data_IF_838532886647
#
_entry.id   IF_838532886647
#
_cell.length_a   1.000
_cell.length_b   1.000
_cell.length_c   1.000
_cell.angle_alpha   90.00
_cell.angle_beta   90.00
_cell.angle_gamma   90.00
#
_symmetry.space_group_name_H-M   'P 1'
#
loop_
_entity.id
_entity.type
_entity.pdbx_description
1 polymer ?
#
# COMPACT_ATOMS: atom_id res chain seq x y z
N UNK A 1 -35.51 -0.07 -19.68
CA UNK A 1 -34.39 0.44 -18.63
C UNK A 1 -34.31 -0.09 -17.53
N UNK A 2 -33.94 -1.37 -17.17
CA UNK A 2 -33.73 -1.65 -15.77
C UNK A 2 -32.32 -1.53 -15.51
N UNK A 3 -32.80 -0.31 -14.38
CA UNK A 3 -31.53 0.32 -13.42
C UNK A 3 -31.39 -0.88 -12.25
N UNK A 4 -31.00 -1.89 -12.86
CA UNK A 4 -30.09 -2.99 -12.01
C UNK A 4 -29.13 -2.59 -11.51
N UNK A 5 -28.60 -1.33 -11.13
CA UNK A 5 -27.26 -0.77 -10.16
C UNK A 5 -27.47 -1.98 -8.86
N UNK A 6 -26.17 -2.88 -9.48
CA UNK A 6 -26.42 -3.95 -8.51
C UNK A 6 -25.78 -2.80 -6.77
N UNK A 7 -26.34 -2.91 -5.53
CA UNK A 7 -25.88 -1.92 -5.18
C UNK A 7 -24.91 -2.82 -4.13
N UNK A 8 -23.74 -2.15 -3.52
CA UNK A 8 -22.46 -2.72 -2.70
C UNK A 8 -22.82 -3.89 -1.66
N UNK A 9 -23.93 -3.45 -0.72
CA UNK A 9 -24.73 -4.09 0.01
C UNK A 9 -25.42 -5.75 -0.87
N UNK A 10 -25.96 -5.64 -1.99
CA UNK A 10 -26.48 -7.18 -2.72
C UNK A 10 -25.24 -7.79 -2.96
N UNK A 11 -23.54 -7.39 -3.56
CA UNK A 11 -23.01 -8.18 -3.75
C UNK A 11 -22.34 -8.69 -2.15
N UNK A 12 -22.15 -7.73 -1.38
CA UNK A 12 -21.79 -8.21 -0.07
C UNK A 12 -22.39 -9.60 0.51
N UNK A 13 -23.88 -9.94 0.43
CA UNK A 13 -24.78 -10.85 0.67
C UNK A 13 -24.66 -12.33 -0.29
N UNK A 14 -24.11 -11.61 -1.55
CA UNK A 14 -24.17 -12.87 -3.11
C UNK A 14 -22.61 -13.72 -1.98
N UNK A 15 -23.25 -15.21 -2.55
CA UNK A 15 -21.81 -16.04 -1.92
C UNK A 15 -20.76 -16.04 -3.28
N UNK A 16 -19.61 -16.66 -3.42
CA UNK A 16 -18.61 -16.72 -4.11
C UNK A 16 -19.29 -17.33 -5.72
N UNK A 17 -19.91 -18.53 -5.41
CA UNK A 17 -21.06 -18.94 -6.42
C UNK A 17 -21.60 -17.93 -7.01
N UNK A 18 -22.75 -17.37 -6.44
CA UNK A 18 -23.75 -16.32 -7.23
C UNK A 18 -22.96 -15.60 -7.73
N UNK A 19 -22.13 -15.10 -7.49
CA UNK A 19 -21.18 -13.78 -8.03
C UNK A 19 -20.31 -14.73 -9.81
N UNK A 20 -19.61 -16.06 -9.41
CA UNK A 20 -19.47 -16.35 -10.11
C UNK A 20 -20.73 -16.59 -11.48
N UNK A 21 -21.94 -16.96 -11.64
CA UNK A 21 -22.59 -16.87 -11.91
C UNK A 21 -23.68 -15.46 -12.86
N UNK A 22 -22.82 -14.45 -12.27
CA UNK A 22 -23.70 -13.10 -12.82
C UNK A 22 -23.38 -13.32 -13.95
N UNK A 23 -24.51 -12.54 -15.08
CA UNK A 23 -24.46 -12.21 -16.35
C UNK A 23 -23.50 -11.38 -16.12
N UNK A 24 -22.59 -11.14 -17.47
CA UNK A 24 -21.16 -10.68 -18.19
C UNK A 24 -21.47 -8.94 -18.15
N UNK A 25 -22.36 -9.07 -18.42
CA UNK A 25 -22.43 -7.05 -17.77
C UNK A 25 -23.10 -6.44 -16.61
N UNK A 26 -23.80 -7.22 -15.44
CA UNK A 26 -23.35 -7.62 -14.71
C UNK A 26 -22.11 -7.58 -13.44
N UNK A 27 -20.98 -8.21 -14.08
CA UNK A 27 -19.99 -8.50 -13.78
C UNK A 27 -18.74 -7.61 -13.99
N UNK A 28 -19.36 -7.19 -15.48
CA UNK A 28 -18.23 -5.56 -15.87
C UNK A 28 -18.91 -4.12 -14.90
N UNK A 29 -19.92 -4.38 -14.75
CA UNK A 29 -20.82 -3.06 -13.65
C UNK A 29 -20.49 -3.41 -12.51
N UNK A 30 -20.31 -4.40 -11.81
CA UNK A 30 -20.32 -4.75 -10.47
C UNK A 30 -18.35 -4.50 -10.22
N UNK A 31 -17.34 -4.49 -10.78
CA UNK A 31 -16.30 -4.45 -10.66
C UNK A 31 -15.67 -2.90 -11.01
N UNK A 32 -16.66 -2.49 -12.06
CA UNK A 32 -16.53 -0.62 -12.36
C UNK A 32 -17.49 -0.34 -11.11
N UNK A 33 -18.37 -0.63 -10.31
CA UNK A 33 -18.82 0.27 -9.24
C UNK A 33 -18.23 -0.32 -7.77
N UNK A 34 -17.20 -1.42 -7.67
CA UNK A 34 -16.46 -1.46 -6.08
C UNK A 34 -15.14 -0.68 -6.89
N UNK A 35 -14.77 -0.54 -7.71
CA UNK A 35 -13.55 0.62 -7.80
C UNK A 35 -13.94 1.83 -7.94
N UNK A 36 -14.82 2.36 -8.37
CA UNK A 36 -15.50 3.88 -8.06
C UNK A 36 -15.75 3.69 -6.60
N UNK A 37 -15.97 3.06 -5.76
CA UNK A 37 -16.27 2.94 -3.95
C UNK A 37 -15.15 2.83 -3.50
N UNK A 38 -14.39 1.98 -4.00
CA UNK A 38 -13.19 1.61 -3.10
C UNK A 38 -12.31 3.31 -3.78
N UNK A 39 -12.37 3.98 -4.72
CA UNK A 39 -11.69 5.16 -4.88
C UNK A 39 -12.03 6.55 -3.96
N UNK A 40 -13.65 6.42 -4.28
CA UNK A 40 -14.05 7.44 -3.46
C UNK A 40 -14.14 7.46 -1.91
N UNK A 41 -13.88 6.23 -1.44
CA UNK A 41 -13.83 5.63 0.17
C UNK A 41 -12.66 6.03 0.12
N UNK A 42 -11.51 5.95 -0.26
CA UNK A 42 -9.66 6.47 0.16
C UNK A 42 -9.57 7.75 0.10
N UNK A 43 -10.76 8.41 -1.15
CA UNK A 43 -10.26 9.94 -1.00
C UNK A 43 -11.30 10.64 0.44
N UNK A 44 -12.21 10.20 0.22
CA UNK A 44 -13.37 10.64 1.32
C UNK A 44 -12.44 10.32 2.67
N UNK A 45 -11.60 9.39 2.75
CA UNK A 45 -11.05 9.04 4.30
C UNK A 45 -9.68 10.07 4.32
N UNK A 46 -9.14 10.03 3.38
CA UNK A 46 -7.96 10.81 3.51
C UNK A 46 -8.07 12.76 3.68
N UNK A 47 -9.53 12.78 3.35
CA UNK A 47 -9.89 14.46 3.46
C UNK A 47 -10.36 14.27 4.95
N UNK A 48 -10.79 13.00 4.96
CA UNK A 48 -11.34 13.51 6.81
C UNK A 48 -10.74 13.09 7.93
N UNK A 49 -9.25 12.64 7.23
CA UNK A 49 -8.28 12.40 8.38
C UNK A 49 -7.29 13.91 8.53
N UNK A 50 -7.02 14.36 7.13
CA UNK A 50 -6.97 15.61 7.18
C UNK A 50 -7.73 16.91 8.24
N UNK A 51 -9.15 17.14 8.00
CA UNK A 51 -9.92 17.84 8.90
C UNK A 51 -9.64 17.36 10.09
N UNK A 52 -9.63 16.43 10.62
CA UNK A 52 -9.57 15.84 11.93
C UNK A 52 -8.23 15.75 12.73
N UNK A 53 -6.75 15.94 11.94
CA UNK A 53 -5.42 16.53 12.44
C UNK A 53 -5.45 18.38 12.45
N UNK A 54 -6.46 18.96 11.21
CA UNK A 54 -6.49 20.42 11.94
C UNK A 54 -7.65 20.76 12.86
N UNK A 55 -8.23 19.90 12.88
CA UNK A 55 -9.02 20.24 14.30
C UNK A 55 -8.68 19.89 15.76
N UNK A 56 -7.52 18.57 15.98
CA UNK A 56 -7.08 17.70 17.01
C UNK A 56 -5.67 17.63 16.93
N UNK A 57 -5.31 18.02 16.18
CA UNK A 57 -3.68 17.49 15.32
C UNK A 57 -3.09 18.45 16.30
N UNK A 58 -3.09 19.31 16.72
CA UNK A 58 -2.39 20.20 17.65
C UNK A 58 -2.29 20.02 19.01
N UNK A 59 -4.06 19.44 19.33
CA UNK A 59 -3.95 19.57 21.13
C UNK A 59 -3.22 18.40 20.84
N UNK A 60 -3.12 17.16 20.14
CA UNK A 60 -2.01 15.99 20.25
C UNK A 60 -1.11 16.33 20.44
N UNK A 61 -0.58 16.97 19.35
CA UNK A 61 0.95 17.78 19.41
C UNK A 61 1.76 18.12 20.78
N UNK A 62 0.87 19.17 21.18
CA UNK A 62 0.85 19.94 22.65
C UNK A 62 1.15 18.93 23.44
N UNK A 63 -0.32 17.95 23.67
CA UNK A 63 -0.17 16.85 25.05
C UNK A 63 0.92 16.10 25.03
N UNK A 64 1.66 15.96 23.71
CA UNK A 64 2.59 15.09 23.82
C UNK A 64 3.88 16.11 24.09
N UNK A 65 3.94 17.26 23.76
CA UNK A 65 5.19 18.55 23.92
C UNK A 65 5.09 18.36 25.64
N UNK A 66 3.74 18.59 26.05
CA UNK A 66 3.76 18.98 27.86
C UNK A 66 4.72 17.73 28.89
N UNK A 67 4.12 16.61 28.15
CA UNK A 67 5.01 15.39 28.90
C UNK A 67 5.83 14.81 28.36
N UNK A 68 6.75 15.90 27.56
CA UNK A 68 8.38 15.88 27.19
C UNK A 68 8.74 15.03 26.27
N UNK A 69 7.27 14.74 25.23
CA UNK A 69 7.17 13.70 24.26
C UNK A 69 6.73 14.31 22.71
N UNK A 70 8.25 13.88 21.69
CA UNK A 70 7.50 14.78 20.15
C UNK A 70 6.89 13.40 19.50
N UNK A 71 6.70 12.13 20.19
CA UNK A 71 6.31 10.91 19.28
C UNK A 71 5.30 10.26 20.36
N UNK A 72 4.37 9.19 19.87
CA UNK A 72 3.99 8.21 20.73
C UNK A 72 2.42 8.60 20.70
N UNK A 73 1.39 8.32 21.67
CA UNK A 73 0.27 8.25 21.85
C UNK A 73 0.16 9.48 23.03
N UNK A 74 -0.90 10.14 23.05
CA UNK A 74 -1.77 11.19 24.11
C UNK A 74 -3.01 10.73 24.22
N UNK A 75 -3.61 11.18 24.98
CA UNK A 75 -5.68 11.28 25.13
C UNK A 75 -5.72 12.31 25.61
N UNK A 76 -6.93 12.71 24.75
CA UNK A 76 -7.37 14.34 24.39
C UNK A 76 -8.85 14.00 24.72
N UNK A 77 -9.62 14.97 25.20
CA UNK A 77 -11.32 15.25 25.33
C UNK A 77 -11.76 16.82 24.90
N UNK A 78 -12.86 16.12 23.49
CA UNK A 78 -13.28 17.58 23.53
C UNK A 78 -14.82 17.48 23.29
N UNK A 79 -15.19 18.20 24.78
CA UNK A 79 -16.87 17.09 24.61
C UNK A 79 -16.96 15.96 25.07
N UNK A 80 -18.08 15.13 24.66
CA UNK A 80 -18.33 14.27 24.65
C UNK A 80 -17.27 13.00 23.92
N UNK A 81 -16.31 13.77 23.08
CA UNK A 81 -15.36 12.83 22.14
C UNK A 81 -14.14 12.47 23.06
N UNK A 82 -13.61 11.69 23.24
CA UNK A 82 -12.77 10.96 23.87
C UNK A 82 -11.36 10.28 21.98
N UNK A 83 -10.23 11.44 22.09
CA UNK A 83 -9.15 11.18 20.70
C UNK A 83 -8.64 10.34 21.40
N UNK A 84 -7.39 9.29 21.01
CA UNK A 84 -6.99 8.89 20.88
C UNK A 84 -5.69 9.48 19.90
N UNK A 85 -4.98 10.39 20.01
CA UNK A 85 -3.91 10.75 19.16
C UNK A 85 -2.79 10.48 19.18
N UNK A 86 -2.05 10.12 18.00
CA UNK A 86 -0.59 8.94 17.97
C UNK A 86 -0.32 9.49 16.80
N UNK A 87 1.39 9.80 17.40
CA UNK A 87 2.03 10.29 16.33
C UNK A 87 3.17 9.53 16.58
N UNK A 88 3.11 8.75 15.27
CA UNK A 88 4.49 7.55 15.52
C UNK A 88 6.25 8.02 15.00
N UNK A 89 6.70 7.20 15.82
CA UNK A 89 8.14 8.06 15.00
C UNK A 89 8.60 7.34 13.95
N UNK A 90 8.91 8.04 13.11
CA UNK A 90 9.41 7.97 11.83
C UNK A 90 11.08 8.19 11.69
N UNK A 91 11.65 7.13 11.34
CA UNK A 91 12.74 7.07 11.21
C UNK A 91 12.90 6.90 9.44
N UNK A 92 13.94 7.72 9.21
CA UNK A 92 14.73 7.70 7.99
C UNK A 92 15.79 7.88 7.68
N UNK A 93 16.91 7.10 6.74
CA UNK A 93 18.12 6.67 6.76
C UNK A 93 18.54 7.67 5.70
N UNK A 94 19.44 8.74 5.80
CA UNK A 94 20.28 9.18 4.49
C UNK A 94 20.82 8.00 3.86
N UNK A 95 20.26 7.42 2.79
CA UNK A 95 21.01 6.90 1.89
C UNK A 95 22.26 6.96 1.61
N UNK A 96 22.62 8.20 0.89
CA UNK A 96 24.15 8.21 0.22
C UNK A 96 25.13 8.03 1.80
N UNK A 97 24.55 8.49 2.89
CA UNK A 97 25.21 8.44 4.05
C UNK A 97 25.76 6.90 3.99
N UNK A 98 24.51 6.54 4.67
CA UNK A 98 24.28 4.17 4.84
C UNK A 98 25.35 3.86 3.57
N UNK A 99 25.33 4.53 2.33
CA UNK A 99 26.19 3.84 1.58
C UNK A 99 28.32 4.17 1.66
N UNK A 100 28.16 5.23 2.21
CA UNK A 100 29.31 5.44 2.01
C UNK A 100 30.09 4.79 4.00
N UNK A 101 29.17 4.82 4.96
CA UNK A 101 29.73 3.81 5.86
C UNK A 101 29.51 2.72 5.26
N UNK A 102 28.47 1.80 4.58
CA UNK A 102 29.03 0.80 4.01
C UNK A 102 29.94 0.20 3.35
N UNK A 103 31.03 1.46 2.40
CA UNK A 103 32.08 1.14 2.16
C UNK A 103 33.33 1.48 3.22
N UNK A 104 33.53 2.09 3.75
CA UNK A 104 33.83 1.67 4.82
C UNK A 104 33.82 0.30 5.99
N UNK A 105 32.80 0.20 6.02
CA UNK A 105 32.71 -1.58 6.59
C UNK A 105 33.44 -2.56 6.20
N UNK A 106 32.91 -2.47 4.32
CA UNK A 106 34.19 -3.57 3.97
C UNK A 106 35.25 -3.07 3.74
N UNK A 107 35.98 -2.22 3.93
CA UNK A 107 37.20 -1.57 3.89
C UNK A 107 38.19 -1.99 4.95
N UNK A 108 36.87 -1.73 5.90
CA UNK A 108 38.06 -2.55 7.48
C UNK A 108 37.68 -3.83 7.85
N UNK A 109 37.31 -4.36 6.55
CA UNK A 109 37.29 -5.98 6.35
C UNK A 109 36.01 -6.12 7.37
N UNK A 110 35.38 -5.73 7.86
CA UNK A 110 33.69 -6.37 8.54
C UNK A 110 32.67 -6.43 7.45
N UNK A 111 31.65 -7.36 7.61
CA UNK A 111 30.50 -7.68 6.74
C UNK A 111 29.53 -6.55 7.27
N UNK A 112 28.87 -6.00 5.82
CA UNK A 112 28.02 -4.97 6.06
C UNK A 112 26.66 -5.34 6.88
N UNK A 113 26.55 -6.54 6.74
CA UNK A 113 25.36 -7.37 7.03
C UNK A 113 25.19 -7.43 8.48
N UNK A 114 26.42 -6.78 9.51
CA UNK A 114 26.18 -7.34 10.60
C UNK A 114 26.08 -5.85 11.19
N UNK A 115 25.07 -4.55 10.38
CA UNK A 115 24.89 -3.27 10.68
C UNK A 115 23.71 -3.11 9.96
N UNK A 116 23.86 -3.05 8.66
CA UNK A 116 23.01 -2.74 7.60
C UNK A 116 22.22 -3.92 6.97
N UNK A 117 20.93 -4.23 7.21
CA UNK A 117 19.74 -5.13 6.65
C UNK A 117 20.19 -4.63 5.09
N UNK A 118 20.77 -5.80 4.27
CA UNK A 118 20.77 -5.97 3.14
C UNK A 118 19.74 -6.97 2.02
N UNK A 119 19.09 -5.99 1.28
CA UNK A 119 18.16 -7.30 0.78
C UNK A 119 18.42 -7.08 -1.08
N UNK A 120 19.62 -8.21 -1.40
CA UNK A 120 19.43 -8.24 -2.52
C UNK A 120 18.85 -8.37 -4.06
N UNK A 121 18.03 -7.46 -4.76
CA UNK A 121 17.51 -7.43 -5.42
C UNK A 121 17.18 -7.86 -6.79
N UNK A 122 16.90 -8.39 -7.99
CA UNK A 122 17.39 -7.87 -9.36
C UNK A 122 15.84 -7.55 -9.81
N UNK A 123 15.57 -6.79 -10.51
CA UNK A 123 14.27 -6.47 -10.58
C UNK A 123 14.08 -6.90 -12.41
N UNK A 124 13.09 -7.52 -12.49
CA UNK A 124 12.97 -8.37 -13.56
C UNK A 124 13.15 -8.22 -15.17
N UNK A 125 12.55 -7.05 -15.03
CA UNK A 125 13.15 -5.98 -16.62
C UNK A 125 14.31 -5.95 -17.02
N UNK A 126 15.48 -5.37 -15.72
CA UNK A 126 17.04 -5.82 -15.36
C UNK A 126 17.29 -6.81 -15.72
N UNK A 127 16.73 -8.13 -15.26
CA UNK A 127 17.56 -9.51 -15.50
C UNK A 127 17.13 -9.69 -17.06
N UNK A 128 16.16 -9.72 -17.46
CA UNK A 128 15.78 -9.74 -18.91
C UNK A 128 16.36 -8.75 -19.64
N UNK A 129 16.68 -8.03 -19.68
CA UNK A 129 17.55 -6.58 -20.52
C UNK A 129 19.00 -7.08 -20.47
N UNK A 130 19.63 -7.87 -19.30
CA UNK A 130 20.95 -8.23 -19.96
C UNK A 130 21.55 -9.30 -20.80
N UNK A 131 22.46 -9.48 -21.05
CA UNK A 131 23.28 -10.32 -22.06
C UNK A 131 23.01 -11.79 -21.62
N UNK A 132 23.21 -12.51 -22.28
CA UNK A 132 22.52 -14.07 -22.12
C UNK A 132 23.50 -14.88 -21.29
N UNK A 133 24.80 -14.89 -21.53
CA UNK A 133 25.84 -15.09 -20.34
C UNK A 133 25.26 -14.53 -18.73
N UNK A 134 24.96 -13.19 -17.93
CA UNK A 134 24.91 -12.94 -17.17
C UNK A 134 23.41 -13.41 -16.82
N UNK A 135 22.53 -13.94 -17.49
CA UNK A 135 21.12 -14.45 -17.25
C UNK A 135 21.60 -15.59 -16.98
N UNK A 136 22.45 -16.14 -17.33
CA UNK A 136 22.33 -17.65 -17.53
C UNK A 136 23.26 -18.32 -15.23
N UNK A 137 24.09 -16.77 -15.32
CA UNK A 137 24.41 -17.13 -14.12
C UNK A 137 23.87 -17.25 -12.82
N UNK A 138 22.83 -15.83 -13.31
CA UNK A 138 21.91 -15.56 -12.17
C UNK A 138 20.37 -16.28 -11.94
N UNK A 139 20.58 -17.57 -13.38
CA UNK A 139 19.44 -18.24 -13.30
C UNK A 139 18.81 -18.90 -11.78
N UNK A 140 19.79 -19.60 -11.31
CA UNK A 140 19.79 -20.53 -10.64
C UNK A 140 19.56 -19.48 -8.99
N UNK A 141 19.43 -18.86 -8.99
CA UNK A 141 19.23 -17.88 -7.88
C UNK A 141 17.62 -17.47 -8.02
N UNK A 142 17.25 -17.52 -9.46
CA UNK A 142 15.80 -16.99 -9.45
C UNK A 142 14.97 -18.37 -9.69
N UNK A 143 13.75 -18.09 -8.67
CA UNK A 143 12.37 -18.92 -8.31
C UNK A 143 11.85 -18.12 -9.34
N UNK A 144 10.55 -18.54 -10.11
CA UNK A 144 9.37 -18.29 -10.80
C UNK A 144 7.96 -18.84 -10.74
N UNK A 145 7.18 -18.00 -9.61
CA UNK A 145 6.28 -19.27 -9.43
C UNK A 145 5.25 -18.54 -10.24
N UNK A 146 4.07 -19.23 -10.64
CA UNK A 146 2.65 -18.46 -10.54
C UNK A 146 2.36 -17.28 -9.91
N UNK A 147 1.80 -16.25 -10.77
CA UNK A 147 1.15 -14.91 -9.59
C UNK A 147 0.12 -15.08 -9.42
N UNK A 148 -0.44 -14.16 -8.77
CA UNK A 148 -1.69 -13.74 -8.33
C UNK A 148 -2.53 -13.59 -9.72
N UNK A 149 -3.94 -14.50 -10.06
CA UNK A 149 -4.28 -13.93 -11.44
C UNK A 149 -5.08 -12.33 -11.46
N UNK A 150 -5.00 -11.97 -12.43
CA UNK A 150 -5.83 -10.67 -12.56
C UNK A 150 -6.81 -10.64 -13.47
N UNK A 151 -7.77 -10.05 -13.77
CA UNK A 151 -9.10 -10.13 -14.53
C UNK A 151 -9.55 -8.25 -15.15
N UNK A 152 -9.57 -8.43 -16.17
CA UNK A 152 -9.63 -7.09 -16.53
C UNK A 152 -10.83 -7.64 -17.62
N UNK A 153 -11.73 -7.03 -17.50
CA UNK A 153 -13.54 -7.44 -17.83
C UNK A 153 -13.65 -6.20 -19.04
N UNK A 154 -14.00 -6.60 -19.91
CA UNK A 154 -14.32 -5.83 -21.06
C UNK A 154 -15.83 -6.45 -21.85
N UNK A 155 -16.80 -5.59 -22.27
CA UNK A 155 -17.93 -6.46 -23.21
C UNK A 155 -17.97 -6.14 -24.73
N UNK A 156 -17.87 -7.11 -25.78
CA UNK A 156 -17.32 -7.29 -27.02
C UNK A 156 -18.23 -6.55 -27.25
N UNK A 157 -18.57 -5.07 -28.54
CA UNK A 157 -19.56 -4.82 -28.95
C UNK A 157 -20.03 -3.17 -29.15
N UNK A 158 -19.41 -2.87 -27.63
CA UNK A 158 -19.29 -1.60 -27.50
C UNK A 158 -18.06 -0.81 -27.63
N UNK A 159 -17.90 -0.65 -28.89
CA UNK A 159 -16.92 0.34 -29.30
C UNK A 159 -17.38 1.93 -30.18
N UNK A 160 -16.72 2.55 -29.74
CA UNK A 160 -17.66 4.01 -30.50
C UNK A 160 -17.67 4.05 -31.96
#
# INVERSE_FOLDING_TARGET
>A
MSDLTVFPADLAEMSVSQLANLPPAQLVEADANLDHLIDWAKKTRTKLDAALDQRFGEQGRTALRDSGRDFGTAHISDGPLHIKFEQPKKVSWNQKQLAEIAERIVSSGEKVEGYIDVKLAVSESRYTNWPPALQQQFAAARTVEPGKPSFTLTIEGDAP
#
